data_IF_744702590279
#
_entry.id   IF_744702590279
#
_cell.length_a   1.000
_cell.length_b   1.000
_cell.length_c   1.000
_cell.angle_alpha   90.00
_cell.angle_beta   90.00
_cell.angle_gamma   90.00
#
_symmetry.space_group_name_H-M   'P 1'
#
loop_
_entity.id
_entity.type
_entity.pdbx_description
1 polymer ?
#
# COMPACT_ATOMS: atom_id res chain seq x y z
N UNK A 1 10.14 108.67 1.75
CA UNK A 1 11.60 107.67 1.60
C UNK A 1 11.12 106.61 2.74
N UNK A 2 11.37 105.52 2.20
CA UNK A 2 11.24 103.66 2.15
C UNK A 2 10.84 103.29 3.66
N UNK A 3 9.69 102.89 3.57
CA UNK A 3 9.41 101.60 4.83
C UNK A 3 9.62 100.38 3.78
N UNK A 4 10.47 99.40 4.13
CA UNK A 4 10.68 97.97 3.79
C UNK A 4 9.61 97.05 4.71
N UNK A 5 8.66 96.55 3.75
CA UNK A 5 7.72 95.35 4.57
C UNK A 5 8.59 94.04 4.66
N UNK A 6 8.91 93.13 5.56
CA UNK A 6 9.84 92.05 5.90
C UNK A 6 8.25 90.86 5.44
N UNK A 7 7.64 90.25 4.71
CA UNK A 7 7.14 89.30 4.75
C UNK A 7 7.73 87.63 5.21
N UNK A 8 6.79 87.45 6.28
CA UNK A 8 7.39 86.27 7.00
C UNK A 8 6.74 84.86 6.30
N UNK A 9 7.04 84.48 5.62
CA UNK A 9 6.32 83.15 5.10
C UNK A 9 6.89 81.81 5.70
N UNK A 10 5.34 81.99 6.69
CA UNK A 10 5.67 80.25 7.70
C UNK A 10 5.47 79.10 6.64
N UNK A 11 6.40 78.57 6.13
CA UNK A 11 6.29 77.52 5.36
C UNK A 11 5.61 76.23 6.18
N UNK A 12 4.42 75.70 6.43
CA UNK A 12 3.54 74.75 6.78
C UNK A 12 4.25 73.29 6.26
N UNK A 13 5.41 73.25 7.13
CA UNK A 13 5.97 71.94 6.72
C UNK A 13 4.52 70.84 7.01
N UNK A 14 4.07 70.02 5.98
CA UNK A 14 3.14 68.73 6.01
C UNK A 14 4.47 67.74 6.07
N UNK A 15 4.47 67.20 7.14
CA UNK A 15 5.42 65.55 7.50
C UNK A 15 4.56 64.71 6.39
N UNK A 16 5.22 64.56 4.99
CA UNK A 16 4.77 62.88 4.80
C UNK A 16 4.16 62.04 5.07
N UNK A 17 3.57 61.74 5.38
CA UNK A 17 2.63 60.81 5.73
C UNK A 17 2.64 59.11 5.80
N UNK A 18 2.97 58.87 6.45
CA UNK A 18 3.93 57.11 6.98
C UNK A 18 3.18 55.64 6.07
N UNK A 19 2.35 56.28 4.56
CA UNK A 19 1.30 55.18 3.95
C UNK A 19 2.32 54.90 2.88
N UNK A 20 3.46 55.09 2.79
CA UNK A 20 4.83 54.37 1.63
C UNK A 20 5.46 53.33 2.29
N UNK A 21 5.42 52.77 3.10
CA UNK A 21 6.06 51.53 3.53
C UNK A 21 5.16 50.33 3.78
N UNK A 22 3.87 50.52 4.23
CA UNK A 22 3.04 49.53 4.01
C UNK A 22 2.61 48.97 3.04
N UNK A 23 2.95 49.18 1.75
CA UNK A 23 2.22 48.73 0.52
C UNK A 23 3.29 47.74 -0.13
N UNK A 24 4.82 47.42 0.56
CA UNK A 24 5.58 45.85 -0.10
C UNK A 24 4.66 44.76 1.03
N UNK A 25 4.81 45.44 1.89
CA UNK A 25 4.30 44.15 3.21
C UNK A 25 2.97 43.55 2.55
N UNK A 26 2.09 44.61 2.26
CA UNK A 26 0.38 43.60 1.78
C UNK A 26 0.75 42.78 0.83
N UNK A 27 1.82 43.55 -0.11
CA UNK A 27 2.10 42.63 -1.25
C UNK A 27 2.95 41.59 -1.19
N UNK A 28 3.94 41.61 -0.01
CA UNK A 28 4.09 39.81 0.25
C UNK A 28 3.08 39.20 0.92
N UNK A 29 1.94 39.85 1.39
CA UNK A 29 1.31 39.08 2.53
C UNK A 29 -0.10 38.41 1.61
N UNK A 30 -0.62 38.99 0.51
CA UNK A 30 -0.89 38.68 -0.74
C UNK A 30 -0.57 37.90 -1.55
N UNK A 31 1.01 37.92 -1.81
CA UNK A 31 1.45 36.78 -2.63
C UNK A 31 1.30 35.44 -2.14
N UNK A 32 2.25 35.28 -0.47
CA UNK A 32 1.90 34.27 0.27
C UNK A 32 0.83 33.97 0.06
N UNK A 33 -0.58 34.42 0.65
CA UNK A 33 -1.76 33.99 0.80
C UNK A 33 -2.05 33.53 -0.80
N UNK A 34 -1.73 34.09 -1.93
CA UNK A 34 -2.28 33.44 -2.63
C UNK A 34 -1.13 32.17 -3.71
N UNK A 35 -0.37 31.97 -3.19
CA UNK A 35 0.65 30.96 -3.38
C UNK A 35 -0.19 29.76 -2.30
N UNK A 36 -0.40 29.88 -1.14
CA UNK A 36 -0.84 29.23 -0.32
C UNK A 36 -2.46 28.70 -0.82
N UNK A 37 -3.07 29.54 -1.34
CA UNK A 37 -4.57 29.14 -1.71
C UNK A 37 -4.53 27.99 -2.76
N UNK A 38 -3.74 28.19 -4.00
CA UNK A 38 -3.35 27.90 -5.20
C UNK A 38 -2.72 26.26 -4.68
N UNK A 39 -1.65 26.40 -4.16
CA UNK A 39 -1.07 25.00 -3.63
C UNK A 39 -1.98 24.20 -2.87
N UNK A 40 -2.84 24.68 -1.93
CA UNK A 40 -4.02 24.05 -1.27
C UNK A 40 -4.82 23.50 -2.29
N UNK A 41 -5.37 24.39 -3.15
CA UNK A 41 -6.27 24.25 -4.10
C UNK A 41 -5.98 22.90 -5.20
N UNK A 42 -4.59 22.78 -5.50
CA UNK A 42 -3.84 22.27 -6.40
C UNK A 42 -3.40 20.76 -5.82
N UNK A 43 -3.42 20.49 -4.41
CA UNK A 43 -2.59 19.32 -3.82
C UNK A 43 -4.25 18.78 -3.11
N UNK A 44 -5.11 19.40 -3.00
CA UNK A 44 -6.87 18.61 -2.67
C UNK A 44 -7.02 18.50 -3.87
N UNK A 45 -7.18 18.76 -5.21
CA UNK A 45 -7.29 18.28 -6.15
C UNK A 45 -6.29 17.10 -7.29
N UNK A 46 -5.08 16.66 -6.48
CA UNK A 46 -4.44 15.81 -6.91
C UNK A 46 -4.94 14.78 -5.79
N UNK A 47 -5.42 15.00 -4.35
CA UNK A 47 -5.04 14.11 -3.94
C UNK A 47 -6.46 13.37 -3.40
N UNK A 48 -7.45 14.16 -3.87
CA UNK A 48 -8.60 13.76 -4.06
C UNK A 48 -9.65 12.64 -4.83
N UNK A 49 -8.38 12.38 -5.66
CA UNK A 49 -8.07 11.41 -6.34
C UNK A 49 -8.27 9.88 -5.83
N UNK A 50 -7.00 9.72 -4.81
CA UNK A 50 -6.60 8.74 -3.90
C UNK A 50 -7.53 8.54 -2.58
N UNK A 51 -8.11 9.69 -2.02
CA UNK A 51 -9.09 9.87 -0.77
C UNK A 51 -9.98 11.00 -0.60
N UNK A 52 -11.41 10.99 -1.08
CA UNK A 52 -11.82 11.74 -0.71
C UNK A 52 -12.24 12.28 0.49
N UNK A 53 -12.46 13.54 1.57
CA UNK A 53 -12.18 13.66 2.95
C UNK A 53 -13.42 14.24 2.86
N UNK A 54 -14.27 13.95 3.89
CA UNK A 54 -15.88 14.30 4.08
C UNK A 54 -16.47 15.59 4.16
N UNK A 55 -17.47 16.80 3.63
CA UNK A 55 -17.29 17.46 3.85
C UNK A 55 -17.76 18.19 5.63
N UNK A 56 -18.29 17.59 5.91
CA UNK A 56 -18.38 17.76 7.24
C UNK A 56 -17.32 17.33 8.38
N UNK A 57 -16.09 16.92 8.13
CA UNK A 57 -15.10 16.91 9.07
C UNK A 57 -14.53 18.33 9.14
N UNK A 58 -13.87 18.91 10.15
CA UNK A 58 -13.24 20.06 10.78
C UNK A 58 -12.25 20.19 9.65
N UNK A 59 -11.60 21.20 9.63
CA UNK A 59 -10.97 21.53 8.48
C UNK A 59 -9.28 21.09 8.77
N UNK A 60 -8.41 21.31 10.27
CA UNK A 60 -7.96 20.42 10.66
C UNK A 60 -7.66 18.80 10.53
N UNK A 61 -8.77 18.22 10.32
CA UNK A 61 -9.40 16.66 9.71
C UNK A 61 -8.68 16.36 8.81
N UNK A 62 -9.22 17.77 7.73
CA UNK A 62 -9.61 17.62 6.12
C UNK A 62 -8.03 17.98 5.33
N UNK A 63 -7.46 18.73 6.29
CA UNK A 63 -5.76 19.01 5.90
C UNK A 63 -4.59 18.17 6.80
N UNK A 64 -4.76 17.17 7.66
CA UNK A 64 -4.25 16.57 8.27
C UNK A 64 -4.43 15.01 7.46
N UNK A 65 -6.06 14.66 7.28
CA UNK A 65 -5.99 13.50 6.34
C UNK A 65 -5.39 13.36 5.12
N UNK A 66 -4.97 14.35 4.55
CA UNK A 66 -4.42 14.70 3.09
C UNK A 66 -3.37 14.83 3.07
N UNK A 67 -2.92 15.42 4.15
CA UNK A 67 -1.34 15.12 4.62
C UNK A 67 -0.71 13.56 4.53
N UNK A 68 -1.76 13.15 5.26
CA UNK A 68 -1.40 11.66 6.07
C UNK A 68 -1.55 11.06 4.07
N UNK A 69 -2.23 11.08 3.36
CA UNK A 69 -2.55 10.22 2.12
C UNK A 69 -1.31 10.66 1.14
N UNK A 70 -0.85 11.83 1.26
CA UNK A 70 0.43 12.66 0.71
C UNK A 70 1.38 11.93 0.98
N UNK A 71 1.59 11.90 2.61
CA UNK A 71 3.02 11.21 2.74
C UNK A 71 3.10 9.63 2.73
N UNK A 72 1.90 8.96 2.29
CA UNK A 72 1.88 7.16 2.15
C UNK A 72 2.04 7.40 0.53
N UNK A 73 1.16 7.91 0.01
CA UNK A 73 1.07 7.18 -1.70
C UNK A 73 2.50 8.19 -2.63
N UNK A 74 3.10 9.28 -2.21
CA UNK A 74 3.82 9.85 -2.90
C UNK A 74 5.15 10.11 -2.42
N UNK A 75 5.41 10.30 -0.99
CA UNK A 75 6.46 10.54 -0.36
C UNK A 75 7.27 8.74 -0.05
N UNK A 76 6.37 8.48 0.35
CA UNK A 76 6.94 6.91 0.93
C UNK A 76 6.81 6.95 2.10
N UNK A 77 6.86 8.12 2.66
CA UNK A 77 7.38 7.98 4.24
C UNK A 77 5.90 7.80 5.24
N UNK A 78 5.90 6.98 5.85
CA UNK A 78 5.10 5.66 6.58
C UNK A 78 5.04 6.60 8.00
N UNK A 79 6.28 7.32 8.05
CA UNK A 79 6.42 7.86 9.48
C UNK A 79 5.57 9.23 9.62
N UNK A 80 5.81 9.80 8.41
CA UNK A 80 5.00 11.57 8.99
C UNK A 80 3.43 10.92 8.05
N UNK A 81 3.37 9.59 7.58
CA UNK A 81 1.51 9.29 7.32
C UNK A 81 1.09 8.86 8.37
N UNK A 82 1.59 8.15 9.65
CA UNK A 82 1.10 7.76 10.91
C UNK A 82 0.21 9.13 11.61
N UNK A 83 1.57 9.81 11.66
CA UNK A 83 1.44 11.17 12.40
C UNK A 83 0.19 12.15 11.74
N UNK A 84 0.22 12.11 10.78
CA UNK A 84 -1.08 12.93 10.03
C UNK A 84 -2.29 12.21 9.75
N UNK A 85 -2.32 11.32 9.72
CA UNK A 85 -3.52 10.21 10.03
C UNK A 85 -3.68 10.29 11.41
N UNK A 86 -3.40 9.75 12.47
CA UNK A 86 -3.67 9.94 13.93
C UNK A 86 -4.59 11.11 14.01
N UNK A 87 -3.37 12.40 13.74
CA UNK A 87 -3.99 13.73 14.27
C UNK A 87 -5.14 13.83 13.19
N UNK A 88 -5.44 13.61 12.00
CA UNK A 88 -6.88 13.66 11.20
C UNK A 88 -7.95 12.64 12.20
N UNK A 89 -7.71 11.82 12.48
CA UNK A 89 -8.68 10.67 13.44
C UNK A 89 -8.89 11.36 15.15
N UNK A 90 -8.07 11.69 15.43
CA UNK A 90 -8.37 12.94 16.82
C UNK A 90 -8.98 13.82 16.59
N UNK A 91 -9.10 14.74 15.41
CA UNK A 91 -9.93 15.95 15.32
C UNK A 91 -11.20 15.09 14.94
N UNK A 92 -11.52 14.60 14.47
CA UNK A 92 -12.66 13.48 13.95
C UNK A 92 -13.29 13.25 15.30
N UNK A 93 -12.45 12.29 16.14
CA UNK A 93 -13.25 12.12 17.52
C UNK A 93 -13.61 13.11 18.36
N UNK A 94 -12.59 14.25 18.74
CA UNK A 94 -13.16 15.20 19.20
C UNK A 94 -14.43 15.72 18.59
N UNK A 95 -14.53 16.27 17.79
CA UNK A 95 -16.03 16.99 16.76
C UNK A 95 -16.99 15.98 17.77
N UNK A 96 -16.85 14.47 17.59
CA UNK A 96 -18.19 13.41 18.05
C UNK A 96 -18.33 13.39 19.35
N UNK A 97 -17.39 14.11 20.02
CA UNK A 97 -17.79 14.32 21.80
C UNK A 97 -16.87 13.34 22.79
N UNK A 98 -15.79 12.31 21.77
CA UNK A 98 -14.51 11.28 22.16
C UNK A 98 -13.77 12.77 23.16
N UNK A 99 -13.51 12.09 24.51
CA UNK A 99 -12.70 13.29 25.43
C UNK A 99 -11.09 12.10 25.39
N UNK A 100 -9.86 13.12 24.38
CA UNK A 100 -9.12 12.13 24.57
C UNK A 100 -7.83 13.11 25.57
N UNK A 101 -7.72 12.77 26.79
CA UNK A 101 -7.22 12.80 28.09
C UNK A 101 -5.73 12.78 27.89
N UNK A 102 -5.34 12.47 26.52
CA UNK A 102 -3.75 12.51 26.49
C UNK A 102 -2.89 13.21 25.76
N UNK A 103 -2.00 13.88 26.34
CA UNK A 103 -0.78 14.73 25.51
C UNK A 103 0.15 13.76 24.65
N UNK A 104 0.05 12.43 24.99
CA UNK A 104 0.90 11.68 23.98
C UNK A 104 -0.40 11.57 22.43
N UNK A 105 0.66 12.38 21.50
CA UNK A 105 0.13 12.01 20.11
C UNK A 105 -0.01 11.15 19.54
N UNK A 106 0.45 10.05 20.39
CA UNK A 106 0.46 8.65 19.34
C UNK A 106 -1.15 7.62 20.39
N UNK A 107 -1.43 8.28 21.35
CA UNK A 107 -3.04 7.96 21.66
C UNK A 107 -4.52 8.52 20.98
N UNK A 108 -4.57 7.75 20.18
CA UNK A 108 -6.24 7.78 19.89
C UNK A 108 -7.50 6.94 20.10
N UNK A 109 -8.70 7.24 19.98
CA UNK A 109 -9.56 6.59 19.96
C UNK A 109 -10.67 6.43 19.07
N UNK A 110 -10.51 5.50 18.83
CA UNK A 110 -11.94 5.65 17.40
C UNK A 110 -13.25 5.41 17.91
N UNK A 111 -14.31 5.80 17.03
CA UNK A 111 -15.43 6.16 17.00
C UNK A 111 -15.90 4.68 16.92
N UNK A 112 -17.08 4.61 18.10
CA UNK A 112 -17.85 3.36 18.19
C UNK A 112 -19.18 2.92 17.46
N UNK A 113 -19.83 1.81 17.32
CA UNK A 113 -20.67 1.51 15.94
C UNK A 113 -21.32 2.26 16.29
N UNK A 114 -21.79 2.88 17.23
CA UNK A 114 -23.55 3.46 17.72
C UNK A 114 -23.27 4.65 16.99
N UNK A 115 -21.94 5.54 17.66
CA UNK A 115 -21.73 6.90 16.68
C UNK A 115 -21.45 6.99 15.17
N UNK A 116 -20.62 5.64 14.94
CA UNK A 116 -20.68 5.53 13.16
C UNK A 116 -22.05 5.75 12.49
N UNK A 117 -23.22 4.75 13.13
CA UNK A 117 -24.34 4.36 12.37
C UNK A 117 -25.29 5.73 12.34
N UNK A 118 -25.13 6.75 13.23
CA UNK A 118 -25.43 7.79 12.79
C UNK A 118 -25.04 8.81 11.66
N UNK A 119 -24.30 8.53 11.40
CA UNK A 119 -23.28 9.03 10.07
C UNK A 119 -23.76 8.55 8.64
N UNK A 120 -23.67 9.70 7.46
CA UNK A 120 -24.34 9.08 6.40
C UNK A 120 -23.10 7.86 5.79
N UNK A 121 -23.37 7.08 4.85
CA UNK A 121 -23.01 6.26 4.06
C UNK A 121 -21.29 6.70 3.87
N UNK A 122 -21.47 8.11 3.14
CA UNK A 122 -20.12 8.33 2.50
C UNK A 122 -19.32 8.91 3.71
N UNK A 123 -19.76 9.34 4.66
CA UNK A 123 -19.80 9.85 6.07
C UNK A 123 -18.39 8.67 6.25
N UNK A 124 -18.85 7.39 6.63
CA UNK A 124 -18.55 6.43 7.30
C UNK A 124 -17.13 5.67 6.36
N UNK A 125 -17.90 5.59 5.22
CA UNK A 125 -16.54 5.31 3.82
C UNK A 125 -15.48 6.01 4.09
N UNK A 126 -15.37 7.17 4.28
CA UNK A 126 -14.00 8.19 4.05
C UNK A 126 -13.23 8.03 5.69
N UNK A 127 -14.29 7.65 6.44
CA UNK A 127 -13.43 7.36 8.25
C UNK A 127 -12.87 6.09 8.00
N UNK A 128 -13.63 5.05 7.42
CA UNK A 128 -13.34 3.45 7.11
C UNK A 128 -11.78 3.69 6.60
N UNK A 129 -12.00 4.45 5.38
CA UNK A 129 -10.33 4.74 4.33
C UNK A 129 -9.28 4.76 5.51
N UNK A 130 -9.28 6.48 6.04
CA UNK A 130 -8.45 6.36 6.91
C UNK A 130 -7.53 5.46 8.28
N UNK A 131 -9.08 5.07 8.62
CA UNK A 131 -8.46 4.01 9.59
C UNK A 131 -7.58 3.22 9.37
N UNK A 132 -7.70 2.38 7.63
CA UNK A 132 -7.20 1.66 7.21
C UNK A 132 -6.21 1.78 6.72
N UNK A 133 -5.76 2.73 6.35
CA UNK A 133 -4.57 3.59 5.69
C UNK A 133 -3.83 3.33 7.32
N UNK A 134 -4.29 3.86 8.10
CA UNK A 134 -3.35 3.99 9.30
C UNK A 134 -2.95 2.53 9.91
N UNK A 135 -4.02 1.49 9.55
CA UNK A 135 -3.13 0.34 9.47
C UNK A 135 -2.32 -0.08 8.60
N UNK A 136 -2.07 0.34 7.48
CA UNK A 136 -1.56 0.10 6.63
C UNK A 136 0.39 0.74 7.02
N UNK A 137 -0.06 1.77 7.32
CA UNK A 137 1.38 2.84 7.73
C UNK A 137 2.06 1.90 9.26
N UNK A 138 0.92 1.32 9.95
CA UNK A 138 1.12 0.72 11.28
C UNK A 138 2.24 -0.35 10.83
N UNK A 139 1.66 -0.84 10.10
CA UNK A 139 2.05 -2.44 9.28
C UNK A 139 3.35 -2.26 8.88
N UNK A 140 4.01 -1.14 8.47
CA UNK A 140 5.03 -0.81 7.68
C UNK A 140 5.93 -0.27 8.71
N UNK A 141 5.51 0.73 9.43
CA UNK A 141 6.66 0.59 11.07
C UNK A 141 6.73 -0.47 11.69
N UNK A 142 6.35 -1.59 11.82
CA UNK A 142 6.35 -2.83 12.29
C UNK A 142 5.66 -2.68 13.73
N UNK A 143 4.32 -1.59 13.84
CA UNK A 143 3.75 -1.93 14.76
C UNK A 143 2.36 -2.68 14.46
N UNK A 144 2.71 -4.20 14.64
CA UNK A 144 2.17 -5.19 13.73
C UNK A 144 0.65 -5.42 14.97
N UNK A 145 0.68 -4.88 16.21
CA UNK A 145 -0.67 -5.19 17.30
C UNK A 145 -1.66 -4.55 17.25
N UNK A 146 -0.82 -2.99 16.50
CA UNK A 146 -1.65 -1.89 16.10
C UNK A 146 -2.54 -2.06 15.36
N UNK A 147 -1.80 -2.38 14.10
CA UNK A 147 -2.06 -2.46 12.55
C UNK A 147 -3.05 -3.33 12.65
N UNK A 148 -3.19 -4.61 13.36
CA UNK A 148 -3.70 -5.78 13.41
C UNK A 148 -5.35 -5.43 14.09
N UNK A 149 -5.21 -4.53 14.87
CA UNK A 149 -6.55 -3.95 15.81
C UNK A 149 -7.65 -2.86 14.73
N UNK A 150 -6.74 -2.54 14.16
CA UNK A 150 -7.26 -1.42 13.12
C UNK A 150 -7.68 -1.66 11.66
N UNK A 151 -7.41 -2.81 11.38
CA UNK A 151 -7.43 -3.67 10.15
C UNK A 151 -8.86 -4.68 10.65
N UNK A 152 -9.04 -4.68 11.77
CA UNK A 152 -10.07 -5.67 12.42
C UNK A 152 -11.18 -4.33 12.38
N UNK A 153 -10.62 -3.55 13.42
CA UNK A 153 -11.44 -2.17 12.87
C UNK A 153 -12.85 -2.10 11.85
N UNK A 154 -11.91 -2.21 10.63
CA UNK A 154 -12.79 -1.49 8.91
C UNK A 154 -13.01 -2.82 8.67
N UNK A 155 -12.80 -4.17 8.92
CA UNK A 155 -12.94 -5.62 8.51
C UNK A 155 -14.39 -5.52 8.94
N UNK A 156 -14.48 -5.49 10.28
CA UNK A 156 -15.62 -5.42 11.30
C UNK A 156 -17.06 -4.87 10.25
N UNK A 157 -17.07 -4.06 9.80
CA UNK A 157 -18.16 -2.68 9.25
C UNK A 157 -18.50 -3.31 8.10
N UNK A 158 -19.70 -3.33 7.29
CA UNK A 158 -20.24 -3.35 6.15
C UNK A 158 -19.21 -3.63 4.96
N UNK A 159 -19.03 -4.70 3.97
CA UNK A 159 -18.23 -4.72 2.81
C UNK A 159 -18.72 -3.71 1.66
N UNK A 160 -19.60 -2.90 1.69
CA UNK A 160 -19.94 -1.85 0.91
C UNK A 160 -19.20 -0.45 1.16
N UNK A 161 -18.87 -0.63 2.25
CA UNK A 161 -18.09 0.93 3.15
C UNK A 161 -16.71 0.80 2.88
N UNK A 162 -16.86 2.28 2.26
CA UNK A 162 -15.00 2.65 2.04
C UNK A 162 -14.34 2.47 0.51
N UNK A 163 -13.11 2.66 -0.07
CA UNK A 163 -12.69 2.26 -0.69
C UNK A 163 -12.65 1.02 -1.16
N UNK A 164 -12.23 0.57 -2.64
CA UNK A 164 -12.01 -1.10 -2.70
C UNK A 164 -11.05 -1.60 -2.83
N UNK A 165 -9.98 -0.99 -3.26
CA UNK A 165 -8.92 -1.00 -2.95
C UNK A 165 -8.36 -1.37 -1.61
N UNK A 166 -8.32 -0.05 -1.01
CA UNK A 166 -8.13 -0.42 0.92
C UNK A 166 -8.69 -1.24 1.23
N UNK A 167 -9.85 -1.73 1.20
CA UNK A 167 -10.47 -2.88 2.06
C UNK A 167 -10.11 -4.28 2.04
N UNK A 168 -9.35 -4.31 0.21
CA UNK A 168 -8.80 -5.49 -0.55
C UNK A 168 -7.61 -5.33 0.21
N UNK A 169 -6.89 -4.25 0.41
CA UNK A 169 -5.14 -4.04 1.01
C UNK A 169 -5.01 -4.36 3.00
N UNK A 170 -6.20 -3.87 3.62
CA UNK A 170 -6.88 -4.33 4.94
C UNK A 170 -6.80 -5.51 5.25
N UNK A 171 -7.85 -6.33 4.12
CA UNK A 171 -8.33 -8.23 4.13
C UNK A 171 -6.68 -8.39 4.04
N UNK A 172 -6.42 -8.37 3.24
CA UNK A 172 -4.82 -9.04 2.45
C UNK A 172 -3.78 -8.71 3.96
N UNK A 173 -3.59 -7.59 4.32
CA UNK A 173 -2.95 -7.54 5.70
C UNK A 173 -3.39 -8.54 7.17
N UNK A 174 -4.33 -8.35 7.03
CA UNK A 174 -5.15 -8.93 8.47
C UNK A 174 -5.01 -10.62 8.27
N UNK A 175 -4.88 -11.15 6.44
CA UNK A 175 -3.86 -12.44 5.99
C UNK A 175 -2.80 -12.93 6.76
N UNK A 176 -2.10 -11.81 6.12
CA UNK A 176 -0.93 -11.91 6.71
C UNK A 176 -0.53 -12.23 8.21
N UNK A 177 -1.26 -10.87 8.76
CA UNK A 177 -1.05 -10.68 10.29
C UNK A 177 -1.63 -12.22 10.93
N UNK A 178 -2.49 -12.93 10.57
CA UNK A 178 -2.88 -14.25 11.14
C UNK A 178 -2.44 -15.32 10.75
N UNK A 179 -1.82 -15.33 9.76
CA UNK A 179 -0.75 -16.06 9.04
C UNK A 179 0.40 -16.12 9.67
N UNK A 180 1.27 -15.13 9.85
CA UNK A 180 2.44 -14.70 10.93
C UNK A 180 1.98 -15.42 12.62
N UNK A 181 0.57 -15.95 13.31
CA UNK A 181 0.60 -16.09 14.07
C UNK A 181 0.01 -17.35 13.61
N UNK A 182 0.41 -18.44 12.98
CA UNK A 182 -0.23 -19.57 12.67
C UNK A 182 -1.10 -19.61 12.38
N UNK A 183 -2.38 -19.21 12.42
CA UNK A 183 -3.88 -19.08 11.83
C UNK A 183 -4.42 -19.03 10.59
N UNK A 184 -3.64 -20.11 9.68
CA UNK A 184 -3.50 -20.30 8.56
C UNK A 184 -5.42 -20.32 8.00
N UNK A 185 -6.77 -20.69 8.65
CA UNK A 185 -7.89 -20.70 8.45
C UNK A 185 -8.54 -19.45 8.05
N UNK A 186 -8.20 -18.84 9.22
CA UNK A 186 -8.63 -17.34 9.44
C UNK A 186 -7.70 -16.80 8.34
N UNK A 187 -6.66 -16.59 7.85
CA UNK A 187 -6.06 -16.15 6.68
C UNK A 187 -6.67 -16.17 5.53
N UNK A 188 -6.99 -17.72 5.33
CA UNK A 188 -7.44 -18.13 3.73
C UNK A 188 -9.24 -17.33 3.81
N UNK A 189 -9.92 -17.51 4.85
CA UNK A 189 -11.42 -16.25 4.87
C UNK A 189 -10.79 -15.25 4.11
N UNK A 190 -10.25 -14.63 5.45
CA UNK A 190 -9.73 -12.89 4.83
C UNK A 190 -8.87 -13.39 3.12
N UNK A 191 -8.51 -14.09 2.65
CA UNK A 191 -7.88 -13.81 1.39
C UNK A 191 -9.28 -14.40 0.18
N UNK A 192 -10.46 -14.98 0.67
CA UNK A 192 -11.52 -15.87 -0.04
C UNK A 192 -12.00 -14.29 0.28
N UNK A 193 -12.39 -13.59 0.96
CA UNK A 193 -13.22 -12.45 1.28
C UNK A 193 -12.48 -10.99 0.40
N UNK A 194 -11.15 -10.96 0.15
CA UNK A 194 -10.58 -10.11 -1.08
C UNK A 194 -10.84 -10.30 -2.50
N UNK A 195 -10.50 -11.54 -2.63
CA UNK A 195 -11.02 -12.41 -3.98
C UNK A 195 -12.05 -12.13 -4.38
N UNK A 196 -13.30 -12.48 -3.34
CA UNK A 196 -14.67 -12.18 -4.01
C UNK A 196 -15.08 -10.72 -3.78
N UNK A 197 -14.56 -9.80 -2.91
CA UNK A 197 -14.94 -8.42 -3.65
C UNK A 197 -14.60 -8.05 -4.52
N UNK A 198 -13.05 -8.09 -5.07
CA UNK A 198 -12.99 -8.06 -6.71
C UNK A 198 -14.06 -8.58 -7.38
N UNK A 199 -14.48 -9.73 -7.49
CA UNK A 199 -15.06 -10.34 -8.37
C UNK A 199 -16.73 -9.34 -8.31
N UNK A 200 -17.13 -9.01 -7.64
CA UNK A 200 -18.42 -8.21 -7.26
C UNK A 200 -18.34 -6.86 -8.12
N UNK A 201 -17.11 -6.56 -8.18
CA UNK A 201 -16.80 -4.93 -8.67
C UNK A 201 -15.96 -4.81 -9.70
N UNK A 202 -15.40 -5.62 -9.98
CA UNK A 202 -14.96 -5.75 -11.59
C UNK A 202 -15.40 -6.08 -13.08
N UNK A 203 -15.77 -5.37 -13.63
CA UNK A 203 -16.27 -6.00 -14.85
C UNK A 203 -15.27 -7.13 -15.89
N UNK A 204 -15.15 -8.17 -15.96
CA UNK A 204 -14.32 -8.84 -16.85
C UNK A 204 -13.30 -10.25 -16.27
N UNK A 205 -13.45 -10.07 -14.69
CA UNK A 205 -13.18 -11.22 -14.00
C UNK A 205 -14.76 -12.48 -13.96
N UNK A 206 -14.25 -13.68 -14.59
CA UNK A 206 -15.03 -15.01 -14.54
C UNK A 206 -14.38 -15.66 -14.15
N UNK A 207 -15.08 -16.24 -12.84
CA UNK A 207 -14.74 -17.52 -12.20
C UNK A 207 -15.24 -18.52 -12.77
N UNK A 208 -14.70 -19.93 -12.78
CA UNK A 208 -15.37 -20.76 -13.12
C UNK A 208 -16.34 -21.41 -12.30
N UNK A 209 -17.40 -22.01 -12.96
CA UNK A 209 -18.62 -22.19 -11.81
C UNK A 209 -18.04 -23.68 -11.07
N UNK A 210 -17.38 -24.00 -11.30
CA UNK A 210 -16.81 -25.51 -10.39
C UNK A 210 -16.67 -24.88 -8.80
N UNK A 211 -16.65 -23.68 -8.36
CA UNK A 211 -16.28 -23.24 -7.03
C UNK A 211 -14.66 -23.14 -7.03
N UNK A 212 -13.67 -23.45 -8.33
CA UNK A 212 -12.40 -22.73 -8.30
C UNK A 212 -12.13 -21.72 -8.85
N UNK A 213 -11.01 -21.03 -8.24
CA UNK A 213 -10.90 -19.47 -8.47
C UNK A 213 -10.01 -19.67 -9.95
N UNK A 214 -10.66 -20.44 -10.70
CA UNK A 214 -9.87 -20.50 -12.23
C UNK A 214 -10.53 -18.81 -13.03
N UNK A 215 -9.31 -17.99 -13.24
CA UNK A 215 -9.84 -16.93 -14.12
C UNK A 215 -9.96 -17.43 -15.39
N UNK A 216 -10.44 -16.66 -16.24
CA UNK A 216 -10.18 -16.93 -17.96
C UNK A 216 -8.95 -16.41 -18.48
N UNK A 217 -8.46 -16.34 -19.32
CA UNK A 217 -7.59 -15.88 -20.13
C UNK A 217 -7.58 -14.34 -21.02
N UNK A 218 -8.55 -14.17 -21.00
CA UNK A 218 -9.38 -12.78 -21.23
C UNK A 218 -9.63 -11.97 -20.06
N UNK A 219 -9.17 -12.46 -18.75
CA UNK A 219 -10.06 -11.89 -17.59
C UNK A 219 -8.92 -10.53 -17.73
N UNK A 220 -9.60 -9.57 -17.33
CA UNK A 220 -8.30 -8.30 -16.70
C UNK A 220 -8.35 -8.24 -15.61
N UNK A 221 -7.02 -9.18 -15.07
CA UNK A 221 -6.62 -9.04 -14.05
C UNK A 221 -6.06 -7.85 -12.94
N UNK A 222 -6.73 -7.03 -12.19
CA UNK A 222 -6.12 -5.99 -11.44
C UNK A 222 -4.89 -6.32 -10.51
N UNK A 223 -3.86 -5.58 -10.38
CA UNK A 223 -3.15 -5.81 -10.03
C UNK A 223 -3.53 -5.98 -8.10
N UNK A 224 -5.14 -5.16 -7.91
CA UNK A 224 -4.93 -6.27 -6.79
C UNK A 224 -5.50 -7.61 -6.30
N UNK A 225 -6.55 -8.16 -7.50
CA UNK A 225 -6.86 -9.30 -7.68
C UNK A 225 -5.44 -10.22 -7.42
N UNK A 226 -4.64 -9.68 -8.04
CA UNK A 226 -3.47 -10.69 -8.46
C UNK A 226 -2.64 -10.88 -7.37
N UNK A 227 -3.15 -9.71 -6.51
CA UNK A 227 -1.90 -10.35 -5.11
C UNK A 227 -3.03 -10.66 -4.07
N UNK A 228 -3.95 -10.27 -3.71
CA UNK A 228 -4.92 -11.53 -3.18
C UNK A 228 -4.71 -13.53 -3.38
N UNK A 229 -5.20 -13.01 -5.11
CA UNK A 229 -4.87 -14.34 -5.35
C UNK A 229 -3.63 -15.26 -5.21
N UNK A 230 -2.34 -14.63 -5.15
CA UNK A 230 -1.06 -14.50 -5.04
C UNK A 230 -0.54 -15.41 -3.57
N UNK A 231 -1.52 -14.15 -2.37
CA UNK A 231 -1.48 -14.70 -0.94
C UNK A 231 -1.75 -15.83 -0.87
N UNK A 232 -3.09 -16.19 -1.40
CA UNK A 232 -3.91 -17.32 -1.29
C UNK A 232 -3.69 -18.79 -1.71
N UNK A 233 -2.56 -18.61 -3.01
CA UNK A 233 -1.70 -19.83 -3.52
C UNK A 233 -1.04 -19.96 -2.12
N UNK A 234 -0.13 -18.72 -1.76
CA UNK A 234 1.11 -19.48 -0.56
C UNK A 234 0.18 -19.71 0.41
N UNK A 235 -0.89 -19.22 0.71
CA UNK A 235 -1.85 -19.84 1.88
C UNK A 235 -2.37 -21.27 1.90
N UNK A 236 -2.61 -21.54 0.69
CA UNK A 236 -2.99 -22.82 0.46
C UNK A 236 -1.48 -23.81 0.38
N UNK A 237 -0.78 -23.71 -0.03
CA UNK A 237 0.88 -24.02 -0.30
C UNK A 237 1.20 -24.52 1.26
N UNK A 238 0.65 -23.46 2.61
CA UNK A 238 1.29 -23.74 3.75
C UNK A 238 0.20 -24.72 4.08
N UNK A 239 -1.19 -24.96 4.08
CA UNK A 239 -1.90 -25.79 4.46
C UNK A 239 -1.75 -27.05 3.67
N UNK A 240 -0.65 -26.89 3.01
CA UNK A 240 -0.53 -28.57 2.08
C UNK A 240 -1.78 -28.75 0.94
N UNK A 241 -2.30 -28.20 1.07
CA UNK A 241 -3.91 -28.03 -0.39
C UNK A 241 -3.15 -27.77 -1.60
N UNK A 242 -1.95 -28.46 -2.25
CA UNK A 242 -1.29 -28.73 -3.29
C UNK A 242 -1.75 -28.31 -4.35
N UNK A 243 -2.80 -29.08 -4.69
CA UNK A 243 -4.04 -29.21 -5.68
C UNK A 243 -4.28 -27.10 -6.17
N UNK A 244 -5.33 -27.01 -5.22
CA UNK A 244 -5.88 -25.59 -5.29
C UNK A 244 -4.73 -24.59 -5.00
N UNK A 245 -3.50 -24.35 -5.03
CA UNK A 245 -2.61 -23.55 -5.26
C UNK A 245 -2.22 -23.84 -6.23
N UNK A 246 -1.65 -24.94 -6.92
CA UNK A 246 -1.22 -25.05 -7.80
C UNK A 246 -2.10 -24.80 -9.00
N UNK A 247 -3.29 -24.64 -9.41
CA UNK A 247 -4.64 -24.34 -9.69
C UNK A 247 -4.38 -22.93 -9.57
N UNK A 248 -4.31 -22.25 -8.66
CA UNK A 248 -4.59 -20.59 -8.82
C UNK A 248 -2.95 -20.11 -9.23
N UNK A 249 -1.31 -20.84 -8.98
CA UNK A 249 -0.74 -20.44 -9.55
C UNK A 249 -0.09 -20.21 -11.61
N UNK A 250 -0.67 -21.27 -11.62
CA UNK A 250 -0.91 -21.93 -12.98
C UNK A 250 -1.45 -20.56 -13.66
N UNK A 251 -3.11 -20.15 -13.15
CA UNK A 251 -3.72 -19.53 -13.79
C UNK A 251 -3.25 -17.87 -13.69
N UNK A 252 -2.89 -17.63 -12.87
CA UNK A 252 -2.14 -16.55 -12.38
C UNK A 252 -0.90 -16.14 -13.36
N UNK A 253 -0.06 -17.70 -13.84
CA UNK A 253 0.69 -17.42 -14.72
C UNK A 253 0.31 -17.50 -16.23
N UNK A 254 -0.91 -17.81 -16.92
CA UNK A 254 -1.79 -17.84 -17.79
C UNK A 254 -2.26 -16.41 -18.01
N UNK A 255 -2.51 -15.81 -17.70
CA UNK A 255 -3.41 -14.51 -17.37
C UNK A 255 -1.87 -13.07 -17.90
N UNK A 256 -0.62 -13.51 -16.45
CA UNK A 256 0.56 -12.88 -16.93
C UNK A 256 1.09 -13.01 -18.39
N UNK A 257 1.01 -14.50 -19.11
CA UNK A 257 1.32 -14.14 -20.09
C UNK A 257 0.22 -13.73 -21.29
N UNK A 258 -0.79 -14.22 -21.27
CA UNK A 258 -1.70 -13.49 -21.78
C UNK A 258 -1.90 -11.63 -22.12
N UNK A 259 -1.48 -11.79 -21.28
CA UNK A 259 -1.43 -9.55 -20.72
C UNK A 259 -0.38 -8.87 -21.36
N UNK A 260 -0.40 -8.05 -22.26
CA UNK A 260 0.88 -7.35 -22.40
C UNK A 260 0.88 -6.35 -21.63
N UNK A 261 0.18 -5.95 -20.05
CA UNK A 261 0.25 -5.26 -19.22
C UNK A 261 1.12 -5.29 -18.28
N UNK A 262 1.80 -4.23 -17.28
CA UNK A 262 2.66 -3.69 -16.51
C UNK A 262 2.90 -4.67 -15.59
N UNK A 263 1.94 -6.05 -15.55
CA UNK A 263 2.24 -6.86 -14.54
C UNK A 263 3.76 -7.89 -15.02
N UNK A 264 4.86 -7.04 -14.31
CA UNK A 264 5.88 -7.35 -14.44
C UNK A 264 6.53 -8.49 -14.68
N UNK A 265 7.85 -8.96 -15.85
CA UNK A 265 8.20 -10.27 -15.69
C UNK A 265 8.78 -10.97 -14.70
N UNK A 266 8.83 -9.95 -13.52
CA UNK A 266 9.25 -10.77 -12.58
C UNK A 266 8.40 -11.60 -11.67
N UNK A 267 6.87 -11.53 -11.93
CA UNK A 267 5.70 -12.22 -11.79
C UNK A 267 5.39 -13.34 -11.98
N UNK A 268 5.67 -13.68 -13.53
CA UNK A 268 5.86 -14.72 -14.04
C UNK A 268 7.25 -15.47 -13.25
N UNK A 269 8.36 -15.20 -13.34
CA UNK A 269 9.10 -16.06 -12.71
C UNK A 269 8.95 -16.06 -11.10
N UNK A 270 8.46 -15.46 -10.60
CA UNK A 270 7.76 -16.28 -9.26
C UNK A 270 6.76 -17.01 -9.09
N UNK A 271 5.68 -16.52 -9.69
CA UNK A 271 4.59 -18.12 -9.90
C UNK A 271 5.76 -19.00 -10.18
N UNK A 272 6.39 -19.11 -11.85
CA UNK A 272 7.34 -20.67 -12.08
C UNK A 272 7.95 -21.40 -10.56
N UNK A 273 8.67 -20.20 -10.23
CA UNK A 273 9.13 -20.28 -8.89
C UNK A 273 8.27 -21.59 -7.59
N UNK A 274 7.09 -20.80 -7.60
CA UNK A 274 6.57 -21.40 -6.69
C UNK A 274 5.58 -22.75 -7.19
N UNK A 275 5.60 -22.95 -8.61
CA UNK A 275 5.22 -24.34 -9.09
C UNK A 275 6.05 -25.36 -9.08
N UNK A 276 7.68 -24.77 -9.45
CA UNK A 276 8.65 -25.73 -8.72
C UNK A 276 8.69 -26.24 -7.54
N UNK A 277 8.30 -25.34 -6.31
CA UNK A 277 8.11 -25.81 -4.96
C UNK A 277 7.10 -26.97 -4.76
N UNK A 278 5.97 -26.84 -5.33
CA UNK A 278 4.70 -27.43 -5.05
C UNK A 278 5.26 -28.49 -5.85
N UNK A 279 5.50 -28.79 -6.64
CA UNK A 279 5.78 -30.24 -7.66
C UNK A 279 6.94 -31.27 -7.13
N UNK A 280 7.90 -30.26 -6.09
CA UNK A 280 8.81 -30.72 -5.39
C UNK A 280 7.91 -31.72 -4.41
N UNK A 281 7.25 -30.80 -3.73
CA UNK A 281 6.52 -31.31 -2.36
C UNK A 281 5.81 -32.60 -2.80
N UNK A 282 4.98 -32.82 -3.77
CA UNK A 282 4.57 -34.10 -4.68
C UNK A 282 5.28 -35.16 -5.37
N UNK A 283 6.73 -34.80 -5.13
CA UNK A 283 7.46 -35.91 -5.23
C UNK A 283 8.26 -35.85 -6.86
N UNK A 284 7.60 -34.92 -7.77
CA UNK A 284 7.84 -34.62 -8.80
C UNK A 284 9.32 -34.03 -8.98
N UNK A 285 10.28 -34.37 -8.61
CA UNK A 285 12.15 -33.62 -8.52
C UNK A 285 11.98 -33.00 -9.96
N UNK A 286 11.73 -33.79 -11.23
CA UNK A 286 12.88 -33.48 -12.11
C UNK A 286 11.95 -32.34 -12.95
N UNK A 287 10.85 -32.12 -12.71
CA UNK A 287 9.50 -31.32 -13.27
C UNK A 287 10.06 -30.21 -12.29
N UNK A 288 10.20 -30.11 -10.69
CA UNK A 288 10.44 -29.04 -10.01
C UNK A 288 11.56 -28.44 -10.47
N UNK A 289 13.25 -29.26 -11.06
CA UNK A 289 14.42 -28.40 -11.82
C UNK A 289 13.73 -27.90 -12.76
N UNK A 290 12.99 -28.47 -13.66
CA UNK A 290 12.87 -27.82 -14.93
C UNK A 290 11.83 -26.28 -14.64
N UNK A 291 11.00 -26.16 -13.47
CA UNK A 291 10.02 -25.24 -13.52
C UNK A 291 11.11 -24.33 -12.99
N UNK A 292 11.70 -24.42 -12.10
CA UNK A 292 13.21 -23.90 -10.96
C UNK A 292 13.99 -23.49 -12.13
N UNK A 293 14.56 -23.80 -13.31
CA UNK A 293 15.33 -23.55 -13.86
C UNK A 293 14.57 -22.19 -15.37
N UNK A 294 13.04 -22.46 -15.21
CA UNK A 294 12.84 -21.17 -15.99
C UNK A 294 12.51 -20.53 -15.47
N UNK A 295 12.44 -20.36 -13.91
CA UNK A 295 11.96 -18.75 -12.97
C UNK A 295 13.33 -18.45 -12.80
N UNK A 296 14.54 -19.16 -12.43
CA UNK A 296 15.57 -18.25 -12.56
C UNK A 296 16.44 -18.04 -13.87
N UNK A 297 16.42 -18.32 -15.12
CA UNK A 297 16.45 -17.81 -16.39
C UNK A 297 15.70 -16.72 -16.63
N UNK A 298 14.77 -16.41 -15.88
CA UNK A 298 13.67 -15.30 -16.82
C UNK A 298 13.85 -14.02 -15.13
N UNK A 299 14.13 -14.25 -14.30
CA UNK A 299 14.34 -13.60 -13.40
C UNK A 299 15.70 -12.86 -13.42
N UNK A 300 17.21 -14.26 -13.52
CA UNK A 300 18.53 -13.51 -13.41
C UNK A 300 18.80 -12.36 -14.41
N UNK A 301 18.47 -12.58 -15.89
CA UNK A 301 18.00 -11.22 -16.91
C UNK A 301 17.95 -9.85 -16.08
N UNK A 302 17.38 -9.59 -15.28
CA UNK A 302 16.59 -8.19 -14.25
C UNK A 302 17.14 -8.47 -13.38
N UNK A 303 17.99 -9.47 -12.54
CA UNK A 303 18.15 -9.28 -11.17
C UNK A 303 19.52 -7.98 -10.94
N UNK A 304 20.13 -7.19 -12.06
CA UNK A 304 21.18 -6.61 -11.35
C UNK A 304 20.50 -5.12 -11.40
N UNK A 305 19.04 -4.89 -12.35
CA UNK A 305 17.99 -3.78 -12.24
C UNK A 305 16.92 -3.63 -11.05
N UNK A 306 16.31 -5.18 -10.62
CA UNK A 306 15.49 -5.07 -10.01
C UNK A 306 15.52 -5.76 -9.05
N UNK A 307 15.09 -5.39 -7.70
CA UNK A 307 15.34 -5.66 -6.30
C UNK A 307 14.31 -6.94 -6.41
N UNK A 308 13.31 -6.80 -6.65
CA UNK A 308 12.05 -7.84 -6.85
C UNK A 308 13.00 -9.39 -7.36
N UNK A 309 13.32 -8.99 -9.18
CA UNK A 309 13.89 -9.86 -9.62
C UNK A 309 15.39 -10.65 -9.22
N UNK A 310 16.23 -9.67 -8.43
CA UNK A 310 17.02 -10.54 -7.83
C UNK A 310 17.07 -11.23 -6.59
N UNK A 311 15.68 -11.02 -5.79
CA UNK A 311 15.05 -11.74 -4.42
C UNK A 311 14.84 -13.13 -5.38
N UNK A 312 13.65 -13.04 -6.20
CA UNK A 312 13.28 -14.33 -6.50
C UNK A 312 14.48 -15.68 -7.56
N UNK A 313 15.65 -14.34 -8.22
CA UNK A 313 16.58 -15.35 -8.87
C UNK A 313 17.63 -16.39 -7.50
N UNK A 314 17.40 -15.40 -6.25
CA UNK A 314 17.86 -15.97 -5.04
C UNK A 314 17.72 -17.29 -4.96
N UNK A 315 16.16 -17.19 -4.49
CA UNK A 315 15.34 -18.55 -4.20
C UNK A 315 15.20 -19.77 -4.96
N UNK A 316 14.85 -18.83 -6.44
CA UNK A 316 15.20 -20.31 -7.44
C UNK A 316 16.07 -20.92 -7.55
N UNK A 317 17.35 -20.32 -7.54
CA UNK A 317 18.81 -21.21 -7.16
C UNK A 317 18.94 -21.61 -5.91
N UNK A 318 18.36 -21.25 -4.41
CA UNK A 318 18.29 -22.28 -3.44
C UNK A 318 17.51 -23.21 -3.71
N UNK A 319 16.40 -23.32 -4.39
CA UNK A 319 15.54 -24.35 -4.63
C UNK A 319 16.50 -25.10 -5.60
N UNK A 320 16.92 -24.70 -6.62
CA UNK A 320 17.98 -25.86 -7.77
C UNK A 320 19.24 -26.47 -6.73
N UNK A 321 20.10 -25.55 -5.77
CA UNK A 321 20.88 -25.92 -4.97
C UNK A 321 20.02 -27.26 -4.26
N UNK A 322 19.12 -27.28 -3.47
CA UNK A 322 18.75 -28.24 -2.68
C UNK A 322 18.13 -29.64 -3.31
N UNK A 323 17.24 -29.20 -5.00
CA UNK A 323 17.14 -30.00 -5.90
C UNK A 323 18.03 -31.11 -6.10
N UNK A 324 19.43 -30.26 -7.00
CA UNK A 324 20.29 -31.42 -7.09
C UNK A 324 21.13 -31.98 -6.27
N UNK A 325 21.55 -31.38 -5.09
CA UNK A 325 21.80 -32.39 -3.89
C UNK A 325 20.97 -33.80 -3.76
N UNK A 326 19.83 -33.70 -3.74
CA UNK A 326 18.75 -34.84 -3.75
C UNK A 326 18.84 -35.32 -4.78
N UNK A 327 18.91 -35.15 -5.91
CA UNK A 327 19.63 -35.98 -7.07
C UNK A 327 20.66 -36.81 -7.30
N UNK A 328 21.55 -36.06 -6.53
CA UNK A 328 23.19 -36.66 -6.46
C UNK A 328 23.89 -35.67 -7.50
N UNK A 329 23.21 -34.95 -7.96
CA UNK A 329 24.00 -34.02 -9.02
C UNK A 329 24.66 -33.29 -8.53
N UNK A 330 25.86 -33.42 -7.87
CA UNK A 330 26.56 -31.97 -6.80
C UNK A 330 27.76 -31.36 -7.73
N UNK A 331 28.18 -31.95 -8.63
CA UNK A 331 28.55 -30.87 -9.52
C UNK A 331 27.49 -29.73 -10.17
N UNK A 332 26.57 -30.27 -10.75
CA UNK A 332 25.61 -28.55 -10.84
C UNK A 332 24.84 -27.91 -9.25
N UNK A 333 25.26 -28.78 -8.12
CA UNK A 333 24.42 -28.14 -7.04
C UNK A 333 25.63 -27.03 -6.60
N UNK A 334 26.87 -27.46 -7.15
CA UNK A 334 28.08 -26.66 -6.30
C UNK A 334 28.08 -25.10 -8.11
N UNK A 335 27.69 -24.98 -8.89
CA UNK A 335 27.56 -24.76 -9.45
C UNK A 335 26.55 -23.18 -9.40
N UNK A 336 25.11 -24.23 -8.74
CA UNK A 336 24.17 -22.97 -8.83
C UNK A 336 24.55 -22.23 -7.44
N UNK A 337 25.18 -22.95 -6.36
CA UNK A 337 25.78 -22.08 -5.25
C UNK A 337 26.62 -21.16 -5.53
N UNK A 338 27.44 -21.81 -5.95
CA UNK A 338 28.79 -19.88 -6.65
C UNK A 338 27.96 -19.12 -7.45
N UNK A 339 26.84 -19.42 -8.15
CA UNK A 339 25.90 -17.89 -8.71
C UNK A 339 25.14 -17.81 -7.72
N UNK A 340 24.51 -18.27 -6.69
CA UNK A 340 23.84 -18.12 -5.62
C UNK A 340 24.54 -16.74 -4.98
N UNK A 341 25.89 -17.13 -4.42
CA UNK A 341 26.76 -16.29 -3.90
C UNK A 341 27.29 -15.12 -4.60
N UNK A 342 26.93 -15.16 -5.85
CA UNK A 342 27.13 -14.09 -6.55
C UNK A 342 26.14 -12.95 -6.95
N UNK A 343 25.19 -13.27 -6.90
CA UNK A 343 23.97 -12.54 -6.83
C UNK A 343 23.95 -11.46 -6.05
N UNK A 344 24.34 -10.02 -6.28
CA UNK A 344 23.89 -8.94 -5.85
C UNK A 344 22.31 -8.26 -5.78
N UNK A 345 21.85 -8.04 -4.83
CA UNK A 345 20.17 -7.41 -4.87
C UNK A 345 21.01 -5.56 -4.56
N UNK A 346 20.33 -5.35 -5.33
CA UNK A 346 20.24 -3.64 -5.42
C UNK A 346 20.20 -2.75 -4.32
N UNK A 347 20.50 -2.23 -3.73
CA UNK A 347 20.29 -0.83 -3.01
C UNK A 347 19.26 0.40 -3.40
N UNK A 348 18.52 -0.28 -3.66
CA UNK A 348 17.14 0.59 -3.60
C UNK A 348 16.31 0.64 -3.04
N UNK A 349 15.52 1.62 -2.45
CA UNK A 349 14.42 1.84 -1.51
C UNK A 349 13.99 0.75 -1.53
N UNK A 350 14.24 -0.48 -0.85
CA UNK A 350 13.40 -1.69 -0.55
C UNK A 350 11.99 -1.10 0.37
N UNK A 351 11.09 -1.01 -0.24
CA UNK A 351 10.21 -0.67 0.58
C UNK A 351 9.88 -1.82 1.47
N UNK A 352 9.43 -1.88 2.82
CA UNK A 352 9.58 -2.98 3.66
C UNK A 352 8.67 -4.34 3.11
N UNK A 353 7.74 -4.42 2.57
CA UNK A 353 6.70 -4.65 1.76
C UNK A 353 7.20 -6.29 1.34
N UNK A 354 7.97 -5.81 0.33
CA UNK A 354 8.64 -7.22 -0.36
C UNK A 354 9.36 -8.22 0.79
N UNK A 355 8.72 -8.92 1.25
CA UNK A 355 8.92 -10.07 2.28
C UNK A 355 8.79 -11.58 1.38
N UNK A 356 9.40 -11.95 0.47
CA UNK A 356 9.60 -13.55 0.11
C UNK A 356 9.40 -14.34 1.28
N UNK A 357 7.97 -14.77 1.40
CA UNK A 357 7.82 -15.92 1.81
C UNK A 357 8.31 -16.99 2.33
N UNK A 358 9.21 -17.67 2.75
CA UNK A 358 10.03 -19.25 2.56
C UNK A 358 8.74 -19.69 2.41
N UNK A 359 8.48 -20.46 1.14
CA UNK A 359 7.62 -21.86 1.51
C UNK A 359 8.26 -22.87 2.02
N UNK A 360 10.07 -23.03 2.03
CA UNK A 360 10.32 -23.79 2.45
C UNK A 360 11.02 -23.90 4.04
N UNK A 361 10.20 -23.99 4.90
CA UNK A 361 10.79 -24.53 6.33
C UNK A 361 10.83 -26.12 6.44
#
# INVERSE_FOLDING_TARGET
>A
MFRSGVSTLRRCLIRPTHIATQTPILWFYGSAAVIGITGYFGSKWYIDKYQLMAKEWPIEAKVAGRAGVYFQEISENDHNAELALIYALKSIGEEEGLKIESEDNKKFQLLNLEQLEKKSKKWKAMYIDLVTRLALCKAELGDLDNAWKLCHYSINLPMDLGSRELKSKALRLAARLDRQKGELKRSESYLLDAVRFNELHETGIVFQDSGSYLLDKESKCTPELFESLLELGVTYTQLEEYTKSLEIFLNLLQVSESNETDIRQSNQALLKNYVGEILYKKGLTKKAIEWCRAAFKESHTFAVSDVKSAYITKQALRNLVSLYKKTGDDDLAQEAQTTLDNIVVPLSNISSTFLLEKLFR
#
